data_IF_810868592200
#
_entry.id   IF_810868592200
#
_cell.length_a   1.000
_cell.length_b   1.000
_cell.length_c   1.000
_cell.angle_alpha   90.00
_cell.angle_beta   90.00
_cell.angle_gamma   90.00
#
_symmetry.space_group_name_H-M   'P 1'
#
loop_
_entity.id
_entity.type
_entity.pdbx_description
1 polymer ?
#
# COMPACT_ATOMS: atom_id res chain seq x y z
N UNK A 1 13.62 -23.41 7.04
CA UNK A 1 14.84 -24.05 7.57
C UNK A 1 13.70 -25.13 8.05
N UNK A 2 13.91 -26.44 8.43
CA UNK A 2 13.44 -26.96 9.63
C UNK A 2 13.30 -26.69 11.19
N UNK A 3 11.97 -26.02 11.50
CA UNK A 3 11.66 -26.26 12.73
C UNK A 3 12.20 -26.63 13.76
N UNK A 4 12.94 -25.82 15.16
CA UNK A 4 14.19 -26.30 15.79
C UNK A 4 12.60 -26.99 16.64
N UNK A 5 12.58 -28.00 17.17
CA UNK A 5 12.08 -28.46 18.40
C UNK A 5 11.80 -27.43 19.66
N UNK A 6 10.68 -27.48 19.75
CA UNK A 6 10.99 -26.56 22.01
C UNK A 6 11.53 -27.51 22.83
N UNK A 7 12.33 -26.78 23.35
CA UNK A 7 12.49 -27.11 24.87
C UNK A 7 11.38 -27.93 25.75
N UNK A 8 12.14 -28.91 26.28
CA UNK A 8 11.04 -29.67 26.71
C UNK A 8 10.91 -29.31 28.47
N UNK A 9 11.62 -28.75 28.55
CA UNK A 9 11.67 -27.72 30.33
C UNK A 9 12.84 -25.93 30.01
N UNK A 10 11.73 -25.56 30.52
CA UNK A 10 12.98 -24.04 30.73
C UNK A 10 13.19 -24.26 32.15
N UNK A 11 14.96 -23.67 32.41
CA UNK A 11 15.25 -23.26 34.19
C UNK A 11 13.98 -22.36 34.49
N UNK A 12 13.98 -22.38 36.02
CA UNK A 12 13.30 -21.93 36.48
C UNK A 12 13.65 -20.24 36.43
N UNK A 13 14.52 -19.94 36.62
CA UNK A 13 14.66 -18.14 36.42
C UNK A 13 13.66 -17.84 35.21
N UNK A 14 14.01 -18.64 33.77
CA UNK A 14 13.96 -18.31 32.51
C UNK A 14 11.86 -18.31 32.77
N UNK A 15 11.73 -19.54 33.30
CA UNK A 15 10.11 -19.53 33.47
C UNK A 15 9.27 -18.19 34.41
N UNK A 16 10.42 -18.00 35.65
CA UNK A 16 10.28 -16.84 36.52
C UNK A 16 9.77 -15.56 35.37
N UNK A 17 10.78 -14.98 34.39
CA UNK A 17 11.11 -14.26 33.72
C UNK A 17 9.56 -14.08 32.30
N UNK A 18 9.44 -15.34 31.95
CA UNK A 18 8.61 -15.55 30.97
C UNK A 18 7.23 -14.84 31.85
N UNK A 19 6.94 -15.52 32.76
CA UNK A 19 5.47 -15.05 34.24
C UNK A 19 6.08 -13.69 34.33
N UNK A 20 6.48 -13.40 34.70
CA UNK A 20 6.46 -11.53 35.34
C UNK A 20 6.96 -10.79 34.32
N UNK A 21 7.56 -10.64 33.38
CA UNK A 21 7.27 -9.94 32.20
C UNK A 21 6.91 -9.84 30.90
N UNK A 22 5.88 -11.48 30.48
CA UNK A 22 5.66 -11.23 29.24
C UNK A 22 3.89 -11.56 29.94
N UNK A 23 3.87 -13.03 30.63
CA UNK A 23 2.16 -13.70 30.85
C UNK A 23 1.97 -12.51 31.70
N UNK A 24 2.08 -11.71 32.60
CA UNK A 24 1.85 -10.94 33.69
C UNK A 24 0.90 -9.80 32.87
N UNK A 25 1.78 -9.30 31.45
CA UNK A 25 1.64 -7.93 30.62
C UNK A 25 1.08 -8.39 29.03
N UNK A 26 0.95 -9.72 28.79
CA UNK A 26 0.23 -10.22 27.93
C UNK A 26 -1.13 -9.29 27.97
N UNK A 27 -1.97 -9.10 28.63
CA UNK A 27 -3.58 -8.75 28.48
C UNK A 27 -3.40 -7.28 28.55
N UNK A 28 -2.49 -7.00 28.65
CA UNK A 28 -2.58 -5.06 28.38
C UNK A 28 -1.67 -5.24 26.82
N UNK A 29 -1.04 -5.70 25.97
CA UNK A 29 -0.61 -5.73 24.87
C UNK A 29 -1.91 -6.27 24.11
N UNK A 30 -2.45 -7.18 24.41
CA UNK A 30 -4.32 -7.43 23.46
C UNK A 30 -5.06 -6.33 23.41
N UNK A 31 -5.10 -5.69 24.86
CA UNK A 31 -5.90 -4.59 24.92
C UNK A 31 -5.21 -3.77 24.39
N UNK A 32 -4.40 -3.11 23.69
CA UNK A 32 -3.83 -2.03 23.07
C UNK A 32 -3.93 -2.89 21.52
N UNK A 33 -3.56 -3.87 20.99
CA UNK A 33 -4.19 -4.27 20.38
C UNK A 33 -5.37 -4.21 19.57
N UNK A 34 -6.34 -4.73 20.18
CA UNK A 34 -7.59 -4.76 20.34
C UNK A 34 -8.69 -3.08 20.41
N UNK A 35 -7.82 -2.76 21.30
CA UNK A 35 -8.27 -0.83 20.93
C UNK A 35 -7.88 -0.50 19.44
N UNK A 36 -6.73 -0.42 19.17
CA UNK A 36 -5.99 -0.03 18.01
C UNK A 36 -6.69 -0.37 16.88
N UNK A 37 -7.42 -1.75 16.50
CA UNK A 37 -7.75 -2.44 15.63
C UNK A 37 -9.67 -2.67 15.47
N UNK A 38 -10.16 -2.19 17.23
CA UNK A 38 -11.82 -2.13 17.00
C UNK A 38 -12.34 -3.53 17.33
N UNK A 39 -11.41 -4.09 17.24
CA UNK A 39 -11.94 -5.86 17.77
C UNK A 39 -11.17 -6.29 18.69
N UNK A 40 -11.62 -7.45 19.02
CA UNK A 40 -10.72 -8.40 20.21
C UNK A 40 -9.69 -9.44 19.36
N UNK A 41 -8.31 -9.14 19.69
CA UNK A 41 -7.28 -9.42 19.30
C UNK A 41 -6.52 -10.26 20.16
N UNK A 42 -6.00 -11.49 19.83
CA UNK A 42 -4.86 -12.28 20.88
C UNK A 42 -3.28 -12.29 20.54
N UNK A 43 -2.73 -12.18 21.53
CA UNK A 43 -1.20 -12.84 21.23
C UNK A 43 -0.54 -14.03 21.17
N UNK A 44 0.12 -14.90 20.88
CA UNK A 44 0.38 -16.29 20.89
C UNK A 44 1.78 -16.34 20.32
N UNK A 45 2.77 -17.17 21.47
CA UNK A 45 3.92 -16.91 21.23
C UNK A 45 4.81 -18.21 22.06
N UNK A 46 5.87 -18.85 21.55
CA UNK A 46 6.63 -20.10 22.51
C UNK A 46 7.38 -19.71 23.29
N UNK A 47 7.23 -19.69 24.18
CA UNK A 47 8.94 -18.79 24.90
C UNK A 47 9.99 -20.80 25.21
N UNK A 48 9.24 -21.62 25.03
CA UNK A 48 10.22 -22.88 24.74
C UNK A 48 10.81 -22.89 23.96
N UNK A 49 10.21 -22.92 22.50
CA UNK A 49 10.42 -22.69 21.15
C UNK A 49 11.76 -21.25 20.67
N UNK A 50 11.29 -20.01 21.74
CA UNK A 50 12.37 -18.83 21.46
C UNK A 50 13.71 -19.03 22.40
N UNK A 51 13.57 -19.92 23.59
CA UNK A 51 14.29 -20.58 24.14
C UNK A 51 15.75 -21.28 23.40
N UNK A 52 14.98 -22.22 22.52
CA UNK A 52 15.90 -22.80 21.62
C UNK A 52 16.79 -21.77 20.37
N UNK A 53 16.27 -20.88 20.15
CA UNK A 53 16.21 -19.62 19.06
C UNK A 53 17.74 -19.01 18.97
N UNK A 54 18.23 -19.08 20.29
CA UNK A 54 19.61 -18.06 21.01
C UNK A 54 20.63 -18.69 21.47
N UNK A 55 21.96 -18.75 20.64
CA UNK A 55 22.88 -19.12 21.77
C UNK A 55 23.02 -18.17 22.95
N UNK A 56 22.35 -16.98 22.82
CA UNK A 56 23.03 -15.85 24.18
C UNK A 56 22.74 -16.17 25.49
N UNK A 57 23.43 -16.17 26.29
CA UNK A 57 23.02 -16.77 27.72
C UNK A 57 22.51 -15.49 28.17
N UNK A 58 22.57 -14.48 28.16
CA UNK A 58 21.95 -13.12 28.77
C UNK A 58 20.58 -13.50 28.13
N UNK A 59 19.97 -13.65 27.13
CA UNK A 59 18.99 -13.63 26.28
C UNK A 59 18.01 -14.84 26.85
N UNK A 60 18.57 -16.13 26.23
CA UNK A 60 18.44 -17.55 26.86
C UNK A 60 17.55 -16.84 28.41
N UNK A 61 18.71 -16.32 29.87
CA UNK A 61 17.89 -15.84 30.74
C UNK A 61 16.72 -15.08 30.71
N UNK A 62 16.27 -14.57 29.81
CA UNK A 62 15.72 -13.22 29.12
C UNK A 62 14.48 -13.08 28.48
N UNK A 63 13.85 -14.74 28.33
CA UNK A 63 12.73 -14.83 27.55
C UNK A 63 11.73 -14.20 27.49
N UNK A 64 10.94 -13.14 28.76
CA UNK A 64 10.01 -12.99 28.68
C UNK A 64 10.46 -11.40 28.08
N UNK A 65 11.47 -10.82 28.53
CA UNK A 65 12.52 -9.22 27.99
C UNK A 65 12.16 -9.76 26.95
N UNK A 66 12.34 -10.36 26.11
CA UNK A 66 12.94 -10.68 24.70
C UNK A 66 11.24 -10.67 24.13
N UNK A 67 10.53 -11.44 24.38
CA UNK A 67 9.32 -10.81 23.93
C UNK A 67 8.74 -9.73 23.82
N UNK A 68 8.42 -8.91 25.25
CA UNK A 68 8.71 -7.55 25.14
C UNK A 68 9.05 -6.80 24.30
N UNK A 69 10.81 -7.15 23.79
CA UNK A 69 11.31 -6.25 22.97
C UNK A 69 10.55 -6.44 21.55
N UNK A 70 9.64 -7.07 21.03
CA UNK A 70 8.76 -7.45 20.18
C UNK A 70 7.53 -6.99 20.28
N UNK A 71 7.10 -6.95 21.05
CA UNK A 71 5.33 -6.38 21.71
C UNK A 71 5.34 -5.09 21.68
N UNK A 72 6.26 -4.37 22.20
CA UNK A 72 6.23 -3.35 22.89
C UNK A 72 6.33 -1.91 21.29
N UNK A 73 7.30 -2.13 20.44
CA UNK A 73 7.55 -1.42 19.28
C UNK A 73 6.59 -2.30 18.16
N UNK A 74 5.90 -3.30 17.95
CA UNK A 74 4.40 -3.91 17.69
C UNK A 74 3.60 -2.93 17.60
N UNK A 75 2.88 -2.64 18.99
CA UNK A 75 2.10 -1.98 19.54
C UNK A 75 2.47 -0.48 19.24
N UNK A 76 3.03 -0.11 19.12
CA UNK A 76 3.62 1.55 18.53
C UNK A 76 3.41 1.28 16.84
N UNK A 77 3.86 0.70 16.09
CA UNK A 77 3.63 0.55 15.13
C UNK A 77 2.73 0.24 14.16
N UNK A 78 1.63 -0.56 14.47
CA UNK A 78 -0.15 -0.64 14.42
C UNK A 78 -0.69 0.50 14.64
N UNK A 79 -0.50 1.29 15.78
CA UNK A 79 -1.36 2.66 16.15
C UNK A 79 -0.73 3.62 15.24
N UNK A 80 0.51 3.61 15.01
CA UNK A 80 1.45 4.83 13.71
C UNK A 80 0.42 3.78 12.74
N UNK A 81 0.46 3.18 11.70
CA UNK A 81 -0.37 2.28 10.71
C UNK A 81 -1.95 2.44 10.83
N UNK A 82 -2.45 2.42 12.04
CA UNK A 82 -3.94 2.80 12.01
C UNK A 82 -4.06 4.72 11.97
N UNK A 83 -3.03 5.32 12.60
CA UNK A 83 -3.05 7.09 12.30
C UNK A 83 -2.92 6.94 10.77
N UNK A 84 -2.15 6.56 9.88
CA UNK A 84 -1.58 6.78 8.67
C UNK A 84 -2.95 6.51 7.79
N UNK A 85 -3.56 5.05 8.23
CA UNK A 85 -4.61 4.58 6.82
C UNK A 85 -5.95 4.44 7.64
N UNK A 86 -6.11 4.74 8.98
CA UNK A 86 -7.57 4.98 9.36
C UNK A 86 -8.43 3.72 9.22
N UNK A 87 -9.82 3.94 8.99
CA UNK A 87 -10.20 2.85 8.57
C UNK A 87 -10.52 2.05 8.15
N UNK A 88 -9.58 2.63 6.89
CA UNK A 88 -9.30 1.44 5.46
C UNK A 88 -8.00 0.21 5.98
N UNK A 89 -6.98 0.99 6.81
CA UNK A 89 -6.21 -0.10 7.37
C UNK A 89 -6.82 -0.91 8.56
N UNK A 90 -7.88 -0.89 9.52
CA UNK A 90 -8.25 -1.24 10.08
C UNK A 90 -8.73 -2.53 9.49
N UNK A 91 -10.10 -2.21 8.58
CA UNK A 91 -10.99 -3.56 7.43
C UNK A 91 -9.73 -4.23 6.99
N UNK A 92 -9.17 -3.84 6.35
CA UNK A 92 -8.41 -5.17 5.67
C UNK A 92 -7.40 -6.06 6.20
N UNK A 93 -6.75 -5.15 7.63
CA UNK A 93 -6.00 -6.01 8.65
C UNK A 93 -6.78 -7.05 8.76
N UNK A 94 -8.50 -6.54 9.71
CA UNK A 94 -8.97 -7.53 10.22
C UNK A 94 -9.60 -8.68 8.92
N UNK A 95 -9.70 -8.16 7.84
CA UNK A 95 -10.18 -9.17 6.55
C UNK A 95 -9.06 -10.26 6.63
N UNK A 96 -7.83 -9.97 6.10
CA UNK A 96 -6.65 -10.87 5.73
C UNK A 96 -6.75 -11.44 7.23
N UNK A 97 -6.72 -11.32 8.25
CA UNK A 97 -6.28 -12.03 9.73
C UNK A 97 -7.97 -12.24 10.23
N UNK A 98 -8.97 -12.92 9.60
CA UNK A 98 -9.78 -13.10 10.40
C UNK A 98 -9.71 -14.20 11.93
N UNK A 99 -8.61 -14.75 12.20
CA UNK A 99 -8.48 -15.04 13.75
C UNK A 99 -8.01 -14.29 14.38
N UNK A 100 -8.07 -12.99 14.56
CA UNK A 100 -7.47 -11.49 15.22
C UNK A 100 -6.26 -12.87 15.94
N UNK A 101 -5.36 -12.85 15.91
CA UNK A 101 -4.00 -13.50 16.11
C UNK A 101 -3.08 -12.63 15.58
N UNK A 102 -2.47 -12.30 16.40
CA UNK A 102 -0.69 -12.26 16.13
C UNK A 102 0.22 -13.02 17.18
N UNK A 103 1.05 -13.54 16.43
CA UNK A 103 2.04 -14.57 16.76
C UNK A 103 3.65 -14.12 16.61
N UNK A 104 4.06 -14.09 17.64
CA UNK A 104 5.95 -14.33 16.92
C UNK A 104 5.95 -15.55 17.56
N UNK A 105 7.14 -16.04 15.76
CA UNK A 105 7.71 -17.02 15.73
C UNK A 105 8.55 -17.02 14.51
N UNK A 106 9.41 -17.86 14.75
CA UNK A 106 10.62 -17.87 13.68
C UNK A 106 10.32 -18.37 12.50
N UNK A 107 11.01 -17.99 11.26
CA UNK A 107 10.54 -18.03 10.02
C UNK A 107 11.15 -19.48 9.77
N UNK A 108 10.01 -20.13 9.36
CA UNK A 108 10.21 -21.51 8.81
C UNK A 108 10.83 -21.88 7.14
N UNK A 109 10.13 -22.41 6.79
CA UNK A 109 10.64 -23.22 5.18
C UNK A 109 9.47 -22.84 4.27
N UNK A 110 7.94 -23.01 5.12
CA UNK A 110 7.07 -23.26 4.36
C UNK A 110 6.74 -21.62 3.46
N UNK A 111 7.14 -20.52 4.84
CA UNK A 111 7.26 -19.18 4.67
C UNK A 111 7.84 -18.81 3.35
N UNK A 112 6.58 -18.23 2.56
CA UNK A 112 6.55 -17.24 1.09
C UNK A 112 7.35 -16.09 1.43
N UNK A 113 7.91 -15.64 2.59
CA UNK A 113 9.07 -14.51 3.11
C UNK A 113 10.31 -14.99 2.92
N UNK A 114 11.01 -14.12 3.15
CA UNK A 114 12.40 -14.68 3.21
C UNK A 114 12.93 -13.23 3.83
N UNK A 115 12.75 -13.09 5.20
CA UNK A 115 13.33 -12.14 5.66
C UNK A 115 14.93 -12.25 6.07
N UNK A 116 15.68 -10.79 6.02
CA UNK A 116 17.02 -11.33 6.26
C UNK A 116 17.07 -10.86 8.50
N UNK A 117 16.12 -10.20 8.55
CA UNK A 117 16.76 -10.13 10.59
C UNK A 117 15.10 -10.57 10.43
N UNK A 118 13.84 -10.03 10.14
CA UNK A 118 12.83 -10.67 10.76
C UNK A 118 11.76 -9.51 9.88
N UNK A 119 10.74 -9.30 10.01
CA UNK A 119 9.40 -8.89 9.31
C UNK A 119 7.67 -9.63 9.48
N UNK A 120 7.24 -8.96 8.62
CA UNK A 120 5.47 -8.69 8.83
C UNK A 120 5.32 -9.97 7.38
N UNK A 121 4.08 -11.18 8.16
CA UNK A 121 3.61 -11.95 7.37
C UNK A 121 2.37 -12.27 7.95
N UNK A 122 1.52 -12.12 6.53
CA UNK A 122 0.23 -12.58 7.04
C UNK A 122 -0.06 -14.22 6.46
N UNK A 123 -0.51 -14.67 7.15
CA UNK A 123 -0.40 -16.23 6.92
C UNK A 123 -1.71 -17.35 7.31
N UNK A 124 -2.23 -17.89 6.80
CA UNK A 124 -3.35 -18.79 7.16
C UNK A 124 -4.43 -17.46 8.25
N UNK A 125 -4.85 -16.06 8.00
CA UNK A 125 -5.48 -15.23 9.15
C UNK A 125 -4.82 -15.47 9.98
N UNK A 126 -3.69 -15.54 10.26
CA UNK A 126 -2.52 -14.77 11.45
C UNK A 126 -1.78 -13.35 11.17
N UNK A 127 -1.89 -12.42 11.69
CA UNK A 127 -0.55 -11.59 11.28
C UNK A 127 0.67 -12.44 12.44
N UNK A 128 1.66 -12.44 11.64
CA UNK A 128 2.70 -13.27 12.53
C UNK A 128 4.63 -12.28 12.40
N UNK A 129 4.57 -11.59 13.35
CA UNK A 129 5.99 -11.18 13.91
C UNK A 129 7.11 -12.45 13.55
N UNK A 130 7.68 -12.03 12.16
CA UNK A 130 8.88 -13.47 12.11
C UNK A 130 10.04 -13.20 12.41
N UNK A 131 11.31 -13.83 13.15
CA UNK A 131 12.43 -13.74 12.83
C UNK A 131 13.25 -14.66 12.11
N UNK A 132 14.21 -13.88 11.58
CA UNK A 132 15.45 -14.93 10.70
C UNK A 132 16.11 -15.91 11.77
N UNK A 133 16.70 -16.99 11.14
CA UNK A 133 17.09 -17.97 12.10
C UNK A 133 18.86 -17.28 12.55
N UNK A 134 19.06 -17.35 13.79
CA UNK A 134 19.98 -16.25 14.42
C UNK A 134 20.17 -15.02 14.82
N UNK A 135 18.76 -14.62 14.37
CA UNK A 135 18.31 -13.12 14.75
C UNK A 135 17.26 -12.80 15.90
N UNK A 136 16.73 -14.05 16.49
CA UNK A 136 16.35 -13.36 17.68
C UNK A 136 16.79 -12.17 18.38
N UNK A 137 15.79 -11.16 19.00
CA UNK A 137 15.97 -10.04 18.95
C UNK A 137 16.75 -9.05 18.77
N UNK A 138 16.83 -9.35 17.38
CA UNK A 138 17.75 -8.39 16.62
C UNK A 138 16.85 -7.61 15.92
N UNK A 139 16.96 -5.85 15.75
CA UNK A 139 16.39 -5.27 15.03
C UNK A 139 15.04 -5.40 15.49
N UNK A 140 14.00 -5.66 16.78
CA UNK A 140 13.11 -6.21 17.24
C UNK A 140 11.66 -4.79 16.90
N UNK A 141 12.41 -3.81 16.36
CA UNK A 141 11.10 -2.84 16.01
C UNK A 141 10.92 -2.63 14.62
N UNK A 142 12.45 -3.09 13.57
CA UNK A 142 11.83 -3.13 12.08
C UNK A 142 11.09 -4.26 12.17
N UNK A 143 11.23 -5.13 12.78
CA UNK A 143 10.02 -6.80 12.31
C UNK A 143 8.36 -6.21 12.14
N UNK A 144 8.17 -4.84 12.08
CA UNK A 144 6.49 -4.79 12.65
C UNK A 144 6.57 -3.36 11.24
N UNK A 145 7.79 -2.64 10.84
CA UNK A 145 7.36 -1.35 10.45
C UNK A 145 6.02 -1.80 9.22
N UNK A 146 6.92 -2.80 8.17
CA UNK A 146 6.18 -2.78 6.96
C UNK A 146 4.82 -3.38 6.76
N UNK A 147 3.88 -2.83 7.68
CA UNK A 147 2.09 -3.59 7.53
C UNK A 147 1.69 -3.33 6.10
N UNK A 148 1.80 -2.25 5.19
CA UNK A 148 1.47 -2.38 4.19
C UNK A 148 2.12 -3.16 3.14
N UNK A 149 3.29 -3.61 3.61
CA UNK A 149 3.51 -5.17 2.62
C UNK A 149 3.10 -6.38 2.75
N UNK A 150 3.11 -6.41 3.82
CA UNK A 150 2.03 -7.66 4.74
C UNK A 150 0.89 -7.63 4.34
N UNK A 151 0.03 -6.33 4.09
CA UNK A 151 -1.36 -6.70 3.58
C UNK A 151 -1.37 -6.52 1.96
N UNK A 152 -0.63 -6.02 1.17
CA UNK A 152 -0.02 -6.43 0.20
C UNK A 152 0.13 -7.66 -0.52
N UNK A 153 1.10 -8.09 0.20
CA UNK A 153 1.44 -9.35 0.06
C UNK A 153 0.34 -10.50 -0.01
N UNK A 154 -0.25 -10.18 1.17
CA UNK A 154 -1.33 -11.70 1.65
C UNK A 154 -2.62 -11.19 0.85
N UNK A 155 -3.10 -10.34 0.32
CA UNK A 155 -4.38 -9.99 -0.58
C UNK A 155 -3.79 -10.21 -1.97
N UNK A 156 -2.61 -10.29 -2.04
CA UNK A 156 -2.03 -11.13 -3.75
C UNK A 156 -1.79 -12.66 -3.67
N UNK A 157 -1.75 -13.26 -2.49
CA UNK A 157 -0.91 -15.10 -2.20
C UNK A 157 -3.04 -15.42 -1.71
N UNK A 158 -3.68 -14.76 -1.31
CA UNK A 158 -5.23 -15.23 -1.08
C UNK A 158 -6.05 -15.66 -2.54
N UNK A 159 -6.14 -17.17 -2.79
CA UNK A 159 -6.93 -17.71 -4.14
C UNK A 159 -7.99 -17.07 -4.19
N UNK A 160 -8.77 -16.24 -3.30
CA UNK A 160 -9.78 -15.25 -3.55
C UNK A 160 -9.53 -14.15 -4.37
N UNK A 161 -9.75 -14.12 -6.12
CA UNK A 161 -9.18 -12.87 -6.77
C UNK A 161 -9.57 -11.85 -6.93
N UNK A 162 -9.48 -11.47 -5.45
CA UNK A 162 -9.73 -9.96 -5.09
C UNK A 162 -8.86 -9.00 -3.96
N UNK A 163 -7.41 -9.58 -4.49
CA UNK A 163 -6.37 -8.86 -4.34
C UNK A 163 -6.28 -7.55 -5.25
N UNK A 164 -6.86 -6.46 -5.11
CA UNK A 164 -7.00 -5.83 -6.21
C UNK A 164 -5.79 -4.98 -5.70
N UNK A 165 -5.05 -4.73 -7.22
CA UNK A 165 -3.79 -4.06 -7.81
C UNK A 165 -3.84 -2.63 -6.78
N UNK A 166 -5.27 -2.07 -6.98
CA UNK A 166 -5.45 -0.67 -6.04
C UNK A 166 -5.26 -1.39 -4.20
N UNK A 167 -4.34 -1.50 -3.86
CA UNK A 167 -4.17 -1.79 -2.61
C UNK A 167 -3.78 -0.45 -1.44
N UNK A 168 -3.58 -0.43 -0.15
CA UNK A 168 -3.91 0.63 0.75
C UNK A 168 -3.01 1.33 0.60
N UNK A 169 -1.52 1.63 0.12
CA UNK A 169 -0.94 2.50 -0.56
C UNK A 169 -1.67 3.76 -1.42
N UNK A 170 -2.20 2.44 -2.20
CA UNK A 170 -2.34 3.15 -3.78
C UNK A 170 -3.70 4.01 -2.85
N UNK A 171 -4.99 3.73 -2.35
CA UNK A 171 -5.72 4.13 -1.57
C UNK A 171 -5.28 5.42 -1.04
N UNK A 172 -4.18 5.15 -0.04
CA UNK A 172 -3.67 6.43 0.66
C UNK A 172 -3.52 7.60 0.06
N UNK A 173 -2.40 6.91 -1.72
CA UNK A 173 -1.91 8.31 -1.98
C UNK A 173 -2.51 8.89 -3.15
N UNK A 174 -4.30 8.40 -3.30
CA UNK A 174 -5.29 9.10 -3.93
C UNK A 174 -6.08 9.80 -3.04
N UNK A 175 -6.47 9.56 -1.82
CA UNK A 175 -6.76 10.34 -0.63
C UNK A 175 -5.73 11.75 -0.13
N UNK A 176 -4.31 11.16 -0.52
CA UNK A 176 -3.67 12.81 0.13
C UNK A 176 -3.44 13.40 -0.68
N UNK A 177 -3.32 13.18 -2.02
CA UNK A 177 -2.97 13.33 -3.42
C UNK A 177 -3.26 13.73 -4.43
N UNK A 178 -5.04 13.46 -4.66
CA UNK A 178 -5.94 13.64 -5.32
C UNK A 178 -6.89 14.39 -5.23
N UNK A 179 -7.64 13.79 -4.34
CA UNK A 179 -9.26 14.08 -3.59
C UNK A 179 -9.34 15.14 -3.28
N UNK A 180 -8.00 16.25 -2.80
CA UNK A 180 -8.23 17.31 -2.18
C UNK A 180 -7.92 18.59 -3.06
N UNK A 181 -7.78 18.11 -4.57
CA UNK A 181 -7.16 19.32 -5.21
C UNK A 181 -8.00 18.73 -6.68
N UNK A 182 -8.24 17.83 -7.54
CA UNK A 182 -9.26 17.05 -8.31
C UNK A 182 -10.19 18.38 -8.94
N UNK A 183 -11.41 18.69 -7.55
CA UNK A 183 -12.43 19.38 -7.97
C UNK A 183 -11.80 20.43 -8.44
N UNK A 184 -10.91 21.45 -7.90
CA UNK A 184 -10.00 22.67 -8.64
C UNK A 184 -9.92 22.33 -9.87
N UNK A 185 -9.21 21.19 -10.15
CA UNK A 185 -8.55 20.99 -11.58
C UNK A 185 -9.96 20.96 -12.75
N UNK A 186 -10.34 20.22 -12.29
CA UNK A 186 -11.46 19.79 -13.17
C UNK A 186 -12.61 21.04 -13.66
N UNK A 187 -12.82 21.89 -12.51
CA UNK A 187 -13.47 22.99 -12.63
C UNK A 187 -12.36 24.28 -13.69
N UNK A 188 -11.54 24.54 -13.11
CA UNK A 188 -10.53 25.15 -14.79
C UNK A 188 -10.40 24.54 -15.59
N UNK A 189 -10.40 23.36 -16.09
CA UNK A 189 -10.82 22.67 -17.34
C UNK A 189 -11.78 22.57 -17.94
N UNK A 190 -13.25 22.50 -17.20
CA UNK A 190 -14.77 22.98 -17.22
C UNK A 190 -14.45 24.48 -17.83
N UNK A 191 -13.66 25.46 -17.36
CA UNK A 191 -14.29 26.59 -17.68
C UNK A 191 -13.65 27.12 -18.79
N UNK A 192 -11.75 26.41 -19.12
CA UNK A 192 -11.22 26.29 -19.96
C UNK A 192 -12.08 25.97 -21.31
N UNK A 193 -12.66 25.06 -21.44
CA UNK A 193 -13.09 24.13 -22.74
C UNK A 193 -14.67 24.48 -23.06
N UNK A 194 -15.57 25.67 -21.63
CA UNK A 194 -16.69 26.19 -22.28
C UNK A 194 -17.55 24.80 -21.49
N UNK A 195 -16.97 23.65 -21.27
CA UNK A 195 -17.62 22.76 -20.53
C UNK A 195 -17.86 22.52 -19.27
N UNK A 196 -18.62 23.50 -17.78
CA UNK A 196 -18.70 22.96 -16.81
C UNK A 196 -19.17 21.66 -15.92
N UNK A 197 -19.40 21.11 -16.71
CA UNK A 197 -19.60 19.77 -16.50
C UNK A 197 -19.12 18.43 -16.76
N UNK A 198 -17.83 18.73 -17.24
CA UNK A 198 -16.53 18.06 -17.54
C UNK A 198 -16.26 16.82 -16.78
N UNK A 199 -16.02 15.90 -16.56
CA UNK A 199 -16.01 14.79 -15.98
C UNK A 199 -14.31 14.05 -15.76
N UNK A 200 -13.34 14.23 -14.95
CA UNK A 200 -12.53 13.62 -15.11
C UNK A 200 -12.50 12.57 -14.25
N UNK A 201 -11.76 11.37 -15.27
CA UNK A 201 -12.37 9.97 -14.68
C UNK A 201 -10.77 9.21 -14.37
N UNK A 202 -10.19 9.22 -13.74
CA UNK A 202 -8.65 8.68 -13.20
C UNK A 202 -8.52 7.19 -13.62
N UNK A 203 -9.09 6.53 -13.49
CA UNK A 203 -9.32 4.99 -13.68
C UNK A 203 -8.63 4.58 -12.88
N UNK A 204 -8.39 4.57 -11.45
CA UNK A 204 -7.28 4.09 -10.45
C UNK A 204 -7.60 2.37 -10.40
N UNK A 205 -8.56 1.85 -10.11
CA UNK A 205 -8.23 0.53 -10.01
C UNK A 205 -7.80 -0.48 -11.38
N UNK A 206 -8.33 0.12 -12.55
CA UNK A 206 -7.68 -0.03 -13.62
C UNK A 206 -5.88 -0.13 -14.18
N UNK A 207 -6.05 1.43 -13.65
CA UNK A 207 -4.56 1.70 -14.03
C UNK A 207 -3.52 1.13 -12.85
N UNK A 208 -3.96 0.89 -11.86
CA UNK A 208 -3.18 -0.06 -10.62
C UNK A 208 -2.95 -1.22 -11.33
N UNK A 209 -3.86 -2.31 -11.87
CA UNK A 209 -3.71 -3.36 -12.21
C UNK A 209 -3.29 -3.41 -13.11
N UNK A 210 -2.66 -2.88 -14.43
CA UNK A 210 -1.45 -2.61 -15.27
C UNK A 210 -0.09 -2.36 -14.68
N UNK A 211 -0.55 -1.27 -13.81
CA UNK A 211 1.00 -0.69 -13.14
C UNK A 211 1.80 -2.23 -12.24
N UNK A 212 0.60 -3.20 -11.40
CA UNK A 212 1.15 -3.94 -10.62
C UNK A 212 1.56 -4.69 -11.45
N UNK A 213 0.73 -5.65 -13.08
CA UNK A 213 0.98 -6.71 -13.40
C UNK A 213 2.97 -6.28 -14.42
N UNK A 214 3.01 -4.85 -14.44
CA UNK A 214 4.49 -4.50 -15.08
C UNK A 214 5.37 -4.72 -14.34
N UNK A 215 5.50 -4.95 -13.06
CA UNK A 215 6.33 -5.11 -12.31
C UNK A 215 7.94 -4.63 -12.29
N UNK A 216 8.92 -4.98 -12.90
CA UNK A 216 10.23 -4.03 -12.65
C UNK A 216 10.15 -3.16 -13.76
N UNK A 217 9.17 -3.38 -15.20
CA UNK A 217 9.32 -1.86 -15.93
C UNK A 217 8.49 -0.58 -15.59
N UNK A 218 7.98 -0.57 -14.06
CA UNK A 218 7.11 0.46 -13.44
C UNK A 218 8.49 0.98 -12.17
N UNK A 219 8.58 2.43 -11.99
CA UNK A 219 9.03 2.73 -10.47
C UNK A 219 8.25 1.84 -9.40
N UNK A 220 8.98 1.70 -8.69
CA UNK A 220 8.66 0.60 -7.00
C UNK A 220 7.91 0.98 -6.34
N UNK A 221 7.71 2.45 -6.38
CA UNK A 221 6.85 3.34 -5.80
C UNK A 221 5.67 3.70 -6.70
N UNK A 222 5.11 3.20 -7.12
CA UNK A 222 3.82 3.17 -7.73
C UNK A 222 2.75 3.90 -7.58
N UNK A 223 2.75 2.57 -6.54
CA UNK A 223 1.29 2.48 -5.39
C UNK A 223 1.28 3.72 -4.48
N UNK A 224 2.68 4.23 -4.01
CA UNK A 224 2.51 5.09 -3.13
C UNK A 224 2.47 6.67 -3.75
N UNK A 225 2.33 7.03 -5.00
CA UNK A 225 2.38 8.62 -5.77
C UNK A 225 1.02 8.06 -6.79
N UNK A 226 0.07 6.71 -6.84
CA UNK A 226 -0.77 6.85 -8.01
C UNK A 226 -1.83 8.18 -7.76
N UNK A 227 -2.07 8.88 -6.92
CA UNK A 227 -2.97 9.78 -6.57
C UNK A 227 -2.08 11.43 -7.26
N UNK A 228 -0.81 11.86 -6.95
CA UNK A 228 -0.51 12.73 -7.31
C UNK A 228 -0.20 12.73 -8.66
N UNK A 229 0.08 11.45 -8.98
CA UNK A 229 0.58 11.16 -10.69
C UNK A 229 -0.74 11.26 -11.44
N UNK A 230 -1.53 10.49 -10.94
CA UNK A 230 -3.04 10.93 -11.77
C UNK A 230 -3.32 12.25 -11.75
N UNK A 231 -3.27 12.93 -11.13
CA UNK A 231 -3.54 14.51 -10.84
C UNK A 231 -2.82 15.45 -11.75
N UNK A 232 -1.37 15.06 -11.51
CA UNK A 232 -0.39 15.63 -12.65
C UNK A 232 -0.58 15.23 -13.86
N UNK A 233 -1.54 14.40 -14.57
CA UNK A 233 -1.83 14.71 -15.89
C UNK A 233 -2.83 14.97 -16.43
N UNK A 234 -4.03 15.08 -15.07
CA UNK A 234 -4.73 16.29 -15.80
C UNK A 234 -4.68 17.92 -15.44
N UNK A 235 -3.29 17.87 -14.38
CA UNK A 235 -2.82 19.39 -14.30
C UNK A 235 -2.00 19.69 -15.87
N UNK A 236 -1.24 18.92 -16.42
CA UNK A 236 -0.47 18.71 -17.35
C UNK A 236 -1.54 19.61 -18.89
N UNK A 237 -2.64 18.35 -18.72
CA UNK A 237 -3.35 18.88 -19.97
C UNK A 237 -4.39 20.29 -19.67
N UNK A 238 -4.49 20.72 -18.03
CA UNK A 238 -5.02 21.29 -18.14
C UNK A 238 -4.04 22.90 -18.56
N UNK A 239 -2.77 22.82 -18.57
CA UNK A 239 -1.36 23.53 -18.79
C UNK A 239 -1.14 24.32 -19.91
N UNK A 240 -1.70 22.44 -20.66
CA UNK A 240 -1.62 22.95 -22.14
C UNK A 240 -2.55 23.82 -23.06
N UNK A 241 -3.78 23.45 -22.49
CA UNK A 241 -5.15 23.83 -22.67
C UNK A 241 -5.15 25.89 -22.62
N UNK A 242 -4.05 26.24 -21.52
CA UNK A 242 -3.99 27.63 -21.53
C UNK A 242 -2.95 27.93 -21.88
N UNK A 243 -2.20 27.16 -22.54
CA UNK A 243 -1.14 27.37 -23.50
C UNK A 243 -1.58 27.92 -24.81
N UNK A 244 -3.05 26.71 -25.11
CA UNK A 244 -3.51 27.43 -26.13
C UNK A 244 -4.39 28.28 -26.78
N UNK A 245 -4.49 29.41 -25.74
CA UNK A 245 -5.51 30.16 -25.55
C UNK A 245 -7.12 29.30 -25.38
N UNK A 246 -7.67 28.54 -24.50
CA UNK A 246 -8.47 28.35 -24.93
C UNK A 246 -9.63 28.89 -24.21
N UNK A 247 -9.16 29.46 -23.70
CA UNK A 247 -10.35 30.39 -22.62
C UNK A 247 -10.48 31.73 -23.16
N UNK A 248 -12.27 31.78 -23.78
CA UNK A 248 -12.80 32.63 -24.10
C UNK A 248 -12.71 32.38 -25.78
N UNK A 249 -12.06 31.83 -26.30
CA UNK A 249 -12.13 31.52 -27.41
C UNK A 249 -13.23 30.53 -28.36
N UNK A 250 -14.41 31.19 -28.37
CA UNK A 250 -15.60 30.10 -29.59
C UNK A 250 -15.04 28.98 -30.07
N UNK A 251 -14.31 29.32 -30.81
CA UNK A 251 -13.96 28.60 -32.06
C UNK A 251 -13.02 27.16 -31.79
N UNK A 252 -11.88 27.32 -30.14
CA UNK A 252 -11.43 26.19 -29.67
C UNK A 252 -12.41 25.12 -28.58
N UNK A 253 -13.32 26.21 -27.77
CA UNK A 253 -14.45 25.69 -27.17
C UNK A 253 -15.47 24.89 -27.24
N UNK A 254 -15.85 25.32 -28.91
CA UNK A 254 -16.86 24.19 -29.46
C UNK A 254 -15.90 23.54 -30.38
N UNK A 255 -14.85 23.22 -30.98
CA UNK A 255 -14.17 22.60 -31.37
C UNK A 255 -13.86 20.97 -30.32
N UNK A 256 -13.33 21.76 -29.18
CA UNK A 256 -13.30 20.84 -27.88
C UNK A 256 -14.64 19.64 -27.73
N UNK A 257 -15.90 20.41 -27.34
CA UNK A 257 -17.03 19.81 -26.88
C UNK A 257 -17.59 18.81 -28.61
N UNK A 258 -17.24 19.54 -29.64
CA UNK A 258 -17.28 18.77 -30.85
C UNK A 258 -17.05 17.23 -30.64
N UNK A 259 -15.29 16.89 -30.32
CA UNK A 259 -14.65 15.85 -30.46
C UNK A 259 -14.98 15.44 -29.52
N UNK A 260 -15.27 15.73 -27.95
CA UNK A 260 -15.36 14.93 -26.71
C UNK A 260 -17.30 15.10 -25.91
N UNK A 261 -18.06 14.82 -27.11
CA UNK A 261 -19.36 14.75 -26.83
C UNK A 261 -19.68 13.83 -25.48
N UNK A 262 -19.12 13.23 -24.73
CA UNK A 262 -19.12 13.08 -23.31
C UNK A 262 -18.87 13.54 -22.25
N UNK A 263 -18.07 15.00 -22.64
CA UNK A 263 -17.75 15.54 -21.80
C UNK A 263 -16.81 14.90 -20.30
N UNK A 264 -16.19 13.98 -21.14
CA UNK A 264 -15.23 13.06 -20.17
C UNK A 264 -13.79 13.17 -20.25
N UNK A 265 -13.34 13.30 -19.72
CA UNK A 265 -11.43 13.27 -20.12
C UNK A 265 -10.98 12.01 -18.72
N UNK A 266 -10.54 11.18 -19.62
CA UNK A 266 -9.99 9.58 -18.93
C UNK A 266 -8.34 9.94 -18.89
N UNK A 267 -7.79 9.15 -17.85
CA UNK A 267 -6.58 8.72 -17.78
C UNK A 267 -6.26 7.14 -18.05
N UNK A 268 -5.68 6.73 -18.71
CA UNK A 268 -5.26 5.50 -18.87
C UNK A 268 -3.83 4.95 -18.84
N UNK A 269 -3.23 3.76 -18.28
CA UNK A 269 -2.24 3.40 -18.66
C UNK A 269 -2.47 2.17 -19.44
N UNK A 270 -1.53 1.81 -20.67
CA UNK A 270 -1.48 0.90 -21.36
C UNK A 270 -0.41 -0.11 -21.53
N UNK A 271 -0.61 -0.80 -22.54
CA UNK A 271 0.87 -1.49 -22.06
C UNK A 271 1.91 -0.65 -23.52
N UNK A 272 0.96 0.13 -24.23
CA UNK A 272 2.12 0.26 -25.38
C UNK A 272 1.42 1.98 -26.47
N UNK A 273 1.77 3.07 -26.47
CA UNK A 273 1.31 3.92 -26.96
C UNK A 273 1.24 3.67 -28.76
N UNK A 274 0.33 4.70 -29.49
CA UNK A 274 0.04 4.58 -30.57
C UNK A 274 1.22 5.25 -31.41
N UNK A 275 1.65 6.87 -30.99
CA UNK A 275 2.05 7.27 -31.70
C UNK A 275 3.16 7.91 -30.40
N UNK A 276 2.97 7.92 -29.28
CA UNK A 276 3.67 8.96 -28.58
C UNK A 276 4.92 8.12 -27.85
N UNK A 277 5.36 9.23 -27.03
CA UNK A 277 6.51 8.54 -26.56
C UNK A 277 6.37 8.24 -25.15
N UNK A 278 6.30 9.50 -24.33
CA UNK A 278 5.55 9.71 -22.98
C UNK A 278 4.55 9.06 -22.34
N UNK A 279 3.62 10.07 -22.77
CA UNK A 279 2.15 10.12 -22.93
C UNK A 279 1.75 10.41 -24.78
N UNK A 280 0.59 9.89 -24.61
CA UNK A 280 -0.40 10.17 -26.07
C UNK A 280 -1.81 10.85 -25.26
N UNK A 281 -2.42 11.51 -26.21
CA UNK A 281 -4.13 12.30 -25.91
C UNK A 281 -4.42 12.05 -27.41
N UNK A 282 -5.81 11.66 -27.31
CA UNK A 282 -6.76 10.85 -28.00
C UNK A 282 -7.98 11.43 -28.18
N UNK A 283 -8.93 10.94 -28.78
CA UNK A 283 -10.30 11.66 -28.94
C UNK A 283 -10.51 9.92 -29.26
N UNK A 284 -11.76 9.17 -28.24
CA UNK A 284 -12.05 7.75 -28.44
C UNK A 284 -13.14 7.96 -28.02
N UNK A 285 -14.39 7.41 -28.90
CA UNK A 285 -15.47 7.26 -28.75
C UNK A 285 -16.49 8.84 -28.04
N UNK A 286 -15.75 9.84 -28.38
CA UNK A 286 -16.27 10.85 -27.20
C UNK A 286 -15.88 11.30 -26.17
N UNK A 287 -14.82 10.34 -25.85
CA UNK A 287 -13.61 10.42 -24.54
C UNK A 287 -12.81 10.94 -25.38
N UNK A 288 -12.22 12.21 -24.04
CA UNK A 288 -10.76 12.82 -24.16
C UNK A 288 -9.61 11.84 -23.45
N UNK A 289 -8.92 10.93 -24.12
CA UNK A 289 -8.22 10.09 -23.29
C UNK A 289 -6.46 10.21 -23.21
N UNK A 290 -6.10 10.61 -22.16
CA UNK A 290 -4.89 10.68 -21.70
C UNK A 290 -4.14 9.35 -21.62
N UNK A 291 -3.26 8.43 -22.15
CA UNK A 291 -2.36 7.36 -22.25
C UNK A 291 -1.15 7.54 -21.71
N UNK A 292 -0.65 7.05 -20.63
CA UNK A 292 0.90 6.73 -20.96
C UNK A 292 1.39 4.98 -20.65
N UNK A 293 2.11 4.67 -20.29
CA UNK A 293 2.47 3.29 -20.34
C UNK A 293 3.20 3.20 -19.10
N UNK A 294 3.33 1.73 -18.23
CA UNK A 294 4.01 1.44 -17.10
C UNK A 294 5.30 1.90 -16.89
N UNK A 295 6.45 2.35 -18.23
CA UNK A 295 7.73 2.36 -18.09
C UNK A 295 7.86 4.44 -18.31
N UNK A 296 6.84 5.04 -18.45
CA UNK A 296 6.84 6.42 -18.63
C UNK A 296 6.11 6.96 -17.39
N UNK A 297 5.38 6.11 -16.45
CA UNK A 297 4.02 6.60 -15.78
C UNK A 297 4.73 7.86 -14.92
N UNK A 298 4.12 8.95 -14.56
CA UNK A 298 4.42 10.28 -14.13
C UNK A 298 5.74 11.06 -14.65
N UNK A 299 5.64 10.51 -15.73
CA UNK A 299 7.44 11.11 -17.19
C UNK A 299 6.75 12.20 -17.60
N UNK A 300 7.29 13.80 -17.34
CA UNK A 300 6.77 14.71 -18.21
C UNK A 300 5.03 14.72 -18.44
N UNK A 301 4.51 14.73 -17.46
CA UNK A 301 3.25 15.31 -17.22
C UNK A 301 2.66 16.56 -17.72
N UNK A 302 3.55 17.78 -17.73
CA UNK A 302 4.01 18.98 -18.32
C UNK A 302 2.93 19.19 -19.95
N UNK A 303 3.90 18.29 -20.02
CA UNK A 303 3.40 18.14 -21.94
C UNK A 303 1.98 17.24 -22.47
N UNK A 304 1.07 17.02 -21.69
CA UNK A 304 0.39 16.15 -21.82
C UNK A 304 -0.70 17.03 -22.69
N UNK A 305 -1.28 16.77 -23.97
CA UNK A 305 -1.64 17.71 -24.61
C UNK A 305 -1.55 18.22 -25.48
N UNK A 306 0.28 18.49 -25.67
CA UNK A 306 0.95 19.83 -26.12
C UNK A 306 0.23 19.49 -27.98
N UNK A 307 -0.34 18.74 -28.33
CA UNK A 307 -0.66 18.01 -29.80
C UNK A 307 -2.16 18.65 -30.10
N UNK A 308 -3.29 19.11 -29.04
CA UNK A 308 -4.31 19.24 -28.63
C UNK A 308 -4.99 19.60 -29.77
N UNK A 309 -4.64 20.73 -30.33
CA UNK A 309 -5.42 21.04 -31.54
C UNK A 309 -4.80 20.35 -32.88
N UNK A 310 -4.00 19.95 -32.68
CA UNK A 310 -4.49 18.68 -33.62
C UNK A 310 -5.04 17.42 -33.63
N UNK A 311 -5.47 17.49 -32.55
CA UNK A 311 -6.49 15.83 -32.16
C UNK A 311 -7.92 16.59 -32.21
N UNK A 312 -8.44 17.44 -31.87
CA UNK A 312 -9.45 18.10 -32.06
C UNK A 312 -9.99 18.34 -33.37
#
# INVERSE_FOLDING_TARGET
MPLKAPADKLPLAVRKNVRDEWESKKPEIEARISKALGEAWTVTTNPHLLYVYTDDESYKARIGDVIMWYMEPFCSNLESFVEKYGDDGKSELNALCPKHQVELAPQDHDDHTKFTYGGLQIQDGVLRLLFAEGNLAVNVSDVSRDFHEALKTAAAGGGSGSGTAFNINARQSVREGYDPEIGAVQKAIGELVGAPGIRLTPNFEANAAVLAAAGAQVRDDWDKVLGRASLAYFDGLKYQLERAEFEGDDMLQDGFQEGVAKNEISLHVVGKLQKGHYHEVLVEDGVLVIQTTPEYFWTNTSDVGSEILEIL
#
